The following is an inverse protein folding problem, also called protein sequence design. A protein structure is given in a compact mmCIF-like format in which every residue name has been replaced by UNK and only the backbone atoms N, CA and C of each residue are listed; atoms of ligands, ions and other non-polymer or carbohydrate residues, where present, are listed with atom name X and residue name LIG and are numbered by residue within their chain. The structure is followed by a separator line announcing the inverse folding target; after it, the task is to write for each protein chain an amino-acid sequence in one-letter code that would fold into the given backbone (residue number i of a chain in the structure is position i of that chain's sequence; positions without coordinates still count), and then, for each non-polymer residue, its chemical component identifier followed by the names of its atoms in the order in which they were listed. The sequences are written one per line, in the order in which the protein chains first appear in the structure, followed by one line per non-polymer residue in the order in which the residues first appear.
data_IF_481102896957
#
_entry.id   IF_481102896957
#
_cell.length_a   1.000
_cell.length_b   1.000
_cell.length_c   1.000
_cell.angle_alpha   90.00
_cell.angle_beta   90.00
_cell.angle_gamma   90.00
#
_symmetry.space_group_name_H-M   'P 1'
#
loop_
_entity.id
_entity.type
_entity.pdbx_description
1 polymer ?
#
# COMPACT_ATOMS: atom_id res chain seq x y z
N UNK A 1 79.93 -34.60 -32.25
CA UNK A 1 78.95 -33.98 -33.48
C UNK A 1 77.93 -33.34 -32.89
N UNK A 2 77.43 -32.47 -33.41
CA UNK A 2 75.80 -31.85 -33.17
C UNK A 2 74.72 -31.85 -31.91
N UNK A 3 74.17 -30.81 -30.97
CA UNK A 3 74.27 -29.30 -31.34
C UNK A 3 73.02 -29.00 -30.07
N UNK A 4 73.17 -28.04 -29.70
CA UNK A 4 72.29 -26.58 -29.21
C UNK A 4 71.26 -27.09 -28.73
N UNK A 5 70.03 -26.66 -27.08
CA UNK A 5 70.28 -25.83 -26.30
C UNK A 5 70.15 -26.32 -25.23
N UNK A 6 70.19 -25.35 -23.87
CA UNK A 6 69.33 -25.11 -23.08
C UNK A 6 68.15 -24.54 -23.04
N UNK A 7 67.37 -24.58 -22.43
CA UNK A 7 66.10 -23.67 -21.84
C UNK A 7 65.21 -24.43 -20.48
N UNK A 8 64.45 -23.52 -19.58
CA UNK A 8 63.94 -23.96 -18.61
C UNK A 8 62.08 -23.52 -19.15
N UNK A 9 61.60 -24.45 -19.01
CA UNK A 9 60.04 -24.41 -19.00
C UNK A 9 58.99 -25.20 -17.47
N UNK A 10 59.43 -24.35 -16.62
CA UNK A 10 57.68 -23.22 -16.35
C UNK A 10 56.63 -24.08 -16.00
N UNK A 11 56.54 -24.71 -14.80
CA UNK A 11 55.25 -25.11 -14.60
C UNK A 11 54.03 -25.52 -14.76
N UNK A 12 53.28 -25.76 -15.47
CA UNK A 12 51.50 -25.84 -15.73
C UNK A 12 50.58 -25.77 -14.70
N UNK A 13 50.94 -24.58 -13.69
CA UNK A 13 49.86 -24.58 -12.95
C UNK A 13 48.32 -24.21 -13.25
N UNK A 14 47.43 -25.35 -13.63
CA UNK A 14 46.04 -25.02 -13.91
C UNK A 14 45.36 -24.75 -12.77
N UNK A 15 45.25 -23.09 -12.66
CA UNK A 15 44.71 -22.39 -11.96
C UNK A 15 42.87 -22.81 -12.26
N UNK A 16 42.28 -23.76 -12.05
CA UNK A 16 40.67 -23.90 -11.96
C UNK A 16 40.40 -22.65 -11.15
N UNK A 17 39.83 -21.21 -11.73
CA UNK A 17 39.15 -20.56 -11.27
C UNK A 17 37.44 -21.15 -11.09
N UNK A 18 37.54 -21.23 -9.90
CA UNK A 18 35.70 -21.40 -9.52
C UNK A 18 35.70 -20.30 -9.43
N UNK A 19 35.35 -19.41 -10.09
CA UNK A 19 34.55 -18.26 -9.98
C UNK A 19 32.87 -18.62 -9.55
N UNK A 20 32.76 -18.93 -8.21
CA UNK A 20 31.91 -19.11 -6.97
C UNK A 20 31.11 -17.35 -7.43
N UNK A 21 30.36 -17.11 -8.45
CA UNK A 21 28.81 -16.46 -8.81
C UNK A 21 28.49 -16.85 -7.86
N UNK A 22 28.86 -15.70 -6.70
CA UNK A 22 28.20 -15.63 -5.56
C UNK A 22 26.27 -15.18 -5.99
N UNK A 23 25.42 -15.61 -6.46
CA UNK A 23 24.22 -15.37 -6.85
C UNK A 23 23.24 -14.90 -5.51
N UNK A 24 23.61 -13.23 -5.00
CA UNK A 24 23.11 -12.48 -4.50
C UNK A 24 21.63 -12.47 -4.62
N UNK A 25 21.31 -13.01 -3.44
CA UNK A 25 19.50 -12.99 -3.49
C UNK A 25 18.95 -11.63 -4.31
N UNK A 26 17.93 -11.74 -5.41
CA UNK A 26 17.15 -10.63 -5.99
C UNK A 26 15.95 -10.69 -5.55
N UNK A 27 15.95 -9.71 -4.88
CA UNK A 27 14.33 -8.94 -4.36
C UNK A 27 13.84 -7.64 -5.48
N UNK A 28 12.68 -8.75 -6.06
CA UNK A 28 11.79 -7.56 -6.62
C UNK A 28 10.83 -6.80 -6.04
N UNK A 29 10.63 -5.90 -6.42
CA UNK A 29 9.33 -5.11 -5.34
C UNK A 29 8.73 -4.41 -6.56
N UNK A 30 6.99 -4.45 -6.79
CA UNK A 30 6.40 -4.10 -7.40
C UNK A 30 5.42 -2.93 -6.28
N UNK A 31 4.38 -2.48 -7.36
CA UNK A 31 3.21 -2.20 -6.51
C UNK A 31 2.07 -2.82 -7.09
N UNK A 32 0.99 -2.58 -5.71
CA UNK A 32 -0.03 -3.16 -5.55
C UNK A 32 -1.49 -1.90 -5.82
N UNK A 33 -0.62 -0.95 -6.11
CA UNK A 33 -1.92 0.39 -6.53
C UNK A 33 -1.07 0.81 -8.26
N UNK A 34 -2.28 1.31 -9.07
CA UNK A 34 -2.07 1.94 -10.23
C UNK A 34 -1.93 3.19 -10.14
N UNK A 35 -0.92 4.22 -10.69
CA UNK A 35 -0.89 5.62 -10.27
C UNK A 35 0.61 5.73 -11.34
N UNK A 36 0.89 6.82 -11.51
CA UNK A 36 1.77 7.27 -11.50
C UNK A 36 3.47 8.19 -10.98
N UNK A 37 4.54 7.49 -11.15
CA UNK A 37 5.61 7.33 -10.50
C UNK A 37 6.04 8.86 -10.08
N UNK A 38 5.60 9.42 -8.91
CA UNK A 38 6.01 10.63 -8.41
C UNK A 38 7.57 10.99 -8.05
N UNK A 39 7.90 10.52 -7.32
CA UNK A 39 9.29 10.80 -6.93
C UNK A 39 9.85 9.05 -6.76
N UNK A 40 11.07 8.97 -7.05
CA UNK A 40 11.94 8.13 -6.58
C UNK A 40 12.97 8.42 -5.64
N UNK A 41 13.14 8.00 -4.49
CA UNK A 41 13.89 8.35 -3.20
C UNK A 41 15.47 8.09 -2.90
N UNK A 42 15.44 6.80 -4.06
CA UNK A 42 16.80 6.17 -4.09
C UNK A 42 17.74 6.12 -5.18
N UNK A 43 18.85 5.78 -5.25
CA UNK A 43 19.82 5.76 -6.51
C UNK A 43 20.37 4.08 -6.61
N UNK A 44 20.73 3.81 -7.96
CA UNK A 44 21.33 2.70 -8.48
C UNK A 44 22.22 2.43 -7.24
N UNK A 45 23.27 1.45 -6.57
CA UNK A 45 24.14 1.25 -5.80
C UNK A 45 24.07 1.59 -4.30
N UNK A 46 23.07 2.17 -4.30
CA UNK A 46 22.83 2.83 -2.66
C UNK A 46 22.29 1.69 -1.75
N UNK A 47 22.97 1.62 -0.53
CA UNK A 47 22.37 1.05 0.24
C UNK A 47 21.38 1.23 1.17
N UNK A 48 19.71 0.64 1.23
CA UNK A 48 18.67 0.87 2.07
C UNK A 48 18.59 0.08 3.01
N UNK A 49 17.90 0.64 4.29
CA UNK A 49 17.39 -0.09 5.24
C UNK A 49 15.98 -0.23 5.44
N UNK A 50 15.31 -1.69 6.46
CA UNK A 50 13.88 -1.64 6.16
C UNK A 50 13.30 -0.28 6.38
N UNK A 51 11.84 -0.23 5.89
CA UNK A 51 11.09 1.17 6.14
C UNK A 51 11.97 2.33 5.55
N UNK A 52 13.14 2.26 4.69
CA UNK A 52 13.30 2.94 3.98
C UNK A 52 12.69 3.47 2.57
N UNK A 53 11.80 4.38 2.48
CA UNK A 53 11.24 5.03 1.43
C UNK A 53 12.28 4.85 -0.12
N UNK A 54 11.36 3.76 -1.06
CA UNK A 54 12.37 4.01 -2.35
C UNK A 54 11.82 4.58 -3.64
N UNK A 55 10.43 4.46 -3.53
CA UNK A 55 9.38 5.72 -4.48
C UNK A 55 7.94 5.86 -3.99
N UNK A 56 7.49 6.71 -4.25
CA UNK A 56 6.47 7.15 -4.15
C UNK A 56 5.71 7.65 -5.66
N UNK A 57 3.95 7.07 -5.63
CA UNK A 57 3.32 6.73 -6.31
C UNK A 57 2.31 8.34 -5.72
N UNK A 58 1.84 8.73 -7.16
CA UNK A 58 1.10 10.20 -6.80
C UNK A 58 -0.71 9.48 -6.50
N UNK A 59 -0.77 10.19 -5.49
CA UNK A 59 -2.10 9.52 -4.60
C UNK A 59 -3.29 10.98 -4.10
N UNK A 60 -2.73 11.58 -5.04
CA UNK A 60 -3.59 12.74 -4.99
C UNK A 60 -5.20 12.42 -5.62
N UNK A 61 -5.44 11.53 -6.40
CA UNK A 61 -6.68 10.91 -6.84
C UNK A 61 -7.08 10.01 -5.49
N UNK A 62 -6.38 9.71 -4.53
CA UNK A 62 -6.97 8.51 -3.55
C UNK A 62 -7.11 9.21 -2.21
N UNK A 63 -6.53 10.57 -2.27
CA UNK A 63 -6.48 11.64 -1.31
C UNK A 63 -8.05 12.32 -1.45
N UNK A 64 -8.29 12.56 -3.08
CA UNK A 64 -9.78 13.03 -2.90
C UNK A 64 -10.80 11.89 -2.76
N UNK A 65 -10.83 10.79 -2.95
CA UNK A 65 -12.08 9.86 -2.49
C UNK A 65 -11.84 9.77 -1.13
N UNK A 66 -10.84 9.00 -0.28
CA UNK A 66 -10.86 9.53 0.64
C UNK A 66 -11.43 11.03 1.49
N UNK A 67 -11.28 11.62 0.88
CA UNK A 67 -11.32 13.10 1.67
C UNK A 67 -13.51 13.04 1.39
N UNK A 68 -13.95 12.82 0.10
CA UNK A 68 -15.51 12.19 -0.39
C UNK A 68 -15.92 11.09 0.60
N UNK A 69 -15.43 10.05 1.17
CA UNK A 69 -15.80 8.85 1.74
C UNK A 69 -15.87 9.25 3.13
N UNK A 70 -14.81 10.32 3.50
CA UNK A 70 -15.05 11.26 5.21
C UNK A 70 -15.83 11.71 4.78
N UNK A 71 -16.39 12.65 4.15
CA UNK A 71 -17.60 13.69 3.89
C UNK A 71 -18.67 13.01 3.96
N UNK A 72 -18.92 11.75 3.20
CA UNK A 72 -20.15 10.87 3.27
C UNK A 72 -20.33 10.32 4.47
N UNK A 73 -19.27 9.92 5.38
CA UNK A 73 -19.41 9.38 6.66
C UNK A 73 -20.13 10.48 7.74
N UNK A 74 -19.73 11.41 7.06
CA UNK A 74 -20.00 12.73 8.78
C UNK A 74 -21.82 12.90 7.88
N UNK A 75 -22.01 13.09 6.38
CA UNK A 75 -23.47 13.35 6.79
C UNK A 75 -24.12 12.23 7.33
N UNK A 76 -24.16 11.61 6.79
CA UNK A 76 -24.46 9.94 7.76
C UNK A 76 -24.17 10.19 9.10
N UNK A 77 -23.59 10.33 9.82
CA UNK A 77 -23.36 10.64 11.41
C UNK A 77 -24.43 11.81 11.81
N UNK A 78 -24.38 12.48 11.20
CA UNK A 78 -25.38 13.35 11.35
C UNK A 78 -27.10 12.81 11.30
N UNK A 79 -27.25 12.42 10.06
CA UNK A 79 -28.51 11.52 9.66
C UNK A 79 -28.98 10.58 11.14
N UNK A 80 -28.15 9.62 11.39
CA UNK A 80 -27.93 9.09 12.70
C UNK A 80 -28.19 9.78 13.63
N UNK A 81 -27.68 10.85 14.50
CA UNK A 81 -28.02 11.95 15.04
C UNK A 81 -29.33 12.34 14.80
N UNK A 82 -29.26 12.36 14.19
CA UNK A 82 -31.20 12.98 13.70
C UNK A 82 -31.92 12.06 14.11
N UNK A 83 -32.17 10.76 13.96
CA UNK A 83 -33.08 9.80 13.73
C UNK A 83 -32.58 9.09 15.37
N UNK A 84 -31.62 9.26 16.03
CA UNK A 84 -31.52 9.44 17.80
C UNK A 84 -32.29 10.37 18.25
N UNK A 85 -32.56 11.92 17.92
CA UNK A 85 -33.56 12.55 18.39
C UNK A 85 -34.62 12.51 18.48
N UNK A 86 -35.05 11.66 17.25
CA UNK A 86 -36.52 11.48 16.53
C UNK A 86 -37.15 10.43 17.56
N UNK A 87 -36.30 9.24 17.40
CA UNK A 87 -36.60 8.07 18.46
C UNK A 87 -36.77 8.33 19.95
N UNK A 88 -35.40 9.53 20.53
CA UNK A 88 -35.69 9.33 21.87
C UNK A 88 -37.12 10.63 22.27
N UNK A 89 -38.04 11.10 21.57
CA UNK A 89 -38.80 11.72 21.01
C UNK A 89 -39.93 10.83 21.45
N UNK A 90 -40.09 9.80 20.46
CA UNK A 90 -41.36 8.63 20.11
C UNK A 90 -41.01 7.64 21.21
N UNK A 91 -40.41 7.61 21.77
CA UNK A 91 -40.36 7.12 23.47
C UNK A 91 -40.79 7.51 24.05
N UNK A 92 -40.54 9.37 24.24
CA UNK A 92 -41.21 9.76 25.50
C UNK A 92 -42.51 9.83 25.29
N UNK A 93 -43.00 10.54 24.10
CA UNK A 93 -44.50 9.90 24.05
C UNK A 93 -45.32 8.84 24.18
N UNK A 94 -44.31 7.97 23.15
CA UNK A 94 -45.02 6.74 23.57
C UNK A 94 -45.70 6.24 25.13
N UNK A 95 -44.66 6.15 25.92
CA UNK A 95 -44.82 6.17 27.20
C UNK A 95 -45.41 7.03 27.90
N UNK A 96 -45.76 7.92 27.49
CA UNK A 96 -46.98 8.78 27.92
C UNK A 96 -48.34 8.42 27.33
N UNK A 97 -48.32 7.37 26.68
CA UNK A 97 -49.58 7.01 26.00
C UNK A 97 -50.21 8.01 24.68
N UNK A 98 -49.33 9.30 24.47
CA UNK A 98 -49.91 9.94 23.67
C UNK A 98 -49.63 9.33 21.74
N UNK A 99 -48.78 8.61 21.63
CA UNK A 99 -48.56 8.15 19.94
C UNK A 99 -48.67 6.71 20.21
N UNK A 100 -49.00 6.11 18.58
CA UNK A 100 -49.15 4.62 18.54
C UNK A 100 -47.92 4.20 18.74
N UNK A 101 -47.95 2.72 18.71
CA UNK A 101 -46.97 2.00 19.05
C UNK A 101 -45.87 1.32 17.37
N UNK A 102 -46.94 2.04 16.46
CA UNK A 102 -46.26 1.92 14.70
C UNK A 102 -45.50 3.04 15.00
N UNK A 103 -45.78 3.98 15.15
CA UNK A 103 -45.06 5.27 15.51
C UNK A 103 -43.75 5.20 16.04
N UNK A 104 -43.54 4.64 16.94
CA UNK A 104 -42.44 4.44 18.25
C UNK A 104 -41.67 3.24 17.15
N UNK A 105 -42.74 2.19 16.54
CA UNK A 105 -41.45 1.37 15.78
C UNK A 105 -41.02 1.76 14.41
N UNK A 106 -41.69 2.24 13.79
CA UNK A 106 -41.24 3.47 12.59
C UNK A 106 -39.55 4.25 13.00
N UNK A 107 -40.00 5.20 14.15
CA UNK A 107 -38.44 5.64 14.62
C UNK A 107 -37.89 4.94 14.68
N UNK A 108 -37.86 4.05 15.81
CA UNK A 108 -36.82 2.59 15.66
C UNK A 108 -36.40 2.19 14.79
N UNK A 109 -36.85 1.63 13.58
CA UNK A 109 -36.62 1.22 12.35
C UNK A 109 -35.60 2.16 11.24
N UNK A 110 -36.13 3.49 11.74
CA UNK A 110 -35.09 4.36 11.29
C UNK A 110 -34.09 5.13 11.61
N UNK A 111 -33.89 4.63 13.02
CA UNK A 111 -32.94 4.75 14.10
C UNK A 111 -31.87 3.56 13.64
N UNK A 112 -32.20 2.25 13.71
CA UNK A 112 -31.56 0.76 13.14
C UNK A 112 -30.52 1.31 11.56
N UNK A 113 -31.58 1.61 10.83
CA UNK A 113 -31.22 2.07 9.22
C UNK A 113 -30.36 3.10 9.31
N UNK A 114 -29.76 4.13 10.02
CA UNK A 114 -29.23 5.20 9.97
C UNK A 114 -28.09 4.72 11.09
N UNK A 115 -28.34 3.66 11.89
CA UNK A 115 -26.79 3.13 12.36
C UNK A 115 -25.90 2.11 11.11
N UNK A 116 -27.00 1.35 11.05
CA UNK A 116 -26.05 0.39 9.78
C UNK A 116 -25.44 1.38 8.41
N UNK A 117 -26.28 2.17 8.63
CA UNK A 117 -25.40 3.36 7.22
C UNK A 117 -24.06 3.83 7.41
N UNK A 118 -24.04 4.51 8.88
CA UNK A 118 -22.52 5.31 9.59
C UNK A 118 -21.75 3.87 9.63
N UNK A 119 -22.09 2.73 10.15
CA UNK A 119 -21.32 1.25 10.41
C UNK A 119 -20.75 1.04 8.60
N UNK A 120 -21.45 1.14 7.87
CA UNK A 120 -21.33 0.89 6.27
C UNK A 120 -20.15 1.88 6.10
N UNK A 121 -20.84 2.76 5.94
CA UNK A 121 -19.62 3.97 5.68
C UNK A 121 -18.44 3.83 6.24
N UNK A 122 -18.41 3.64 7.34
CA UNK A 122 -17.30 3.80 8.66
C UNK A 122 -16.46 2.56 7.71
N UNK A 123 -16.78 1.44 7.53
CA UNK A 123 -15.62 0.07 6.83
C UNK A 123 -15.45 0.40 5.49
N UNK A 124 -16.69 1.16 4.67
CA UNK A 124 -15.90 1.76 3.48
C UNK A 124 -14.31 2.62 3.49
N UNK A 125 -14.81 3.30 4.40
CA UNK A 125 -13.65 4.79 4.52
C UNK A 125 -12.24 3.57 5.06
N UNK A 126 -12.54 2.65 5.97
CA UNK A 126 -11.17 1.95 6.63
C UNK A 126 -10.74 0.93 5.29
N UNK A 127 -11.96 -0.04 4.55
CA UNK A 127 -11.22 -0.05 4.04
C UNK A 127 -10.71 0.39 2.85
N UNK A 128 -10.92 1.84 2.10
CA UNK A 128 -10.10 2.60 1.41
C UNK A 128 -8.84 2.71 1.76
N UNK A 129 -8.93 3.80 3.49
CA UNK A 129 -7.38 3.75 4.16
C UNK A 129 -6.54 2.74 4.03
N UNK A 130 -6.87 1.47 4.01
CA UNK A 130 -5.86 0.34 3.90
C UNK A 130 -4.85 0.75 3.02
N UNK A 131 -5.50 1.43 1.80
CA UNK A 131 -4.37 1.06 0.98
C UNK A 131 -3.41 2.23 0.42
N UNK A 132 -3.49 3.32 1.42
CA UNK A 132 -2.55 4.13 1.56
C UNK A 132 -1.07 3.97 1.59
N UNK A 133 -0.89 3.03 2.66
CA UNK A 133 0.59 2.32 2.94
C UNK A 133 1.20 1.96 1.12
N UNK A 134 0.64 1.88 0.21
CA UNK A 134 0.89 1.43 -0.95
C UNK A 134 1.16 2.34 -1.81
N UNK A 135 0.64 3.33 -1.57
CA UNK A 135 1.52 4.17 -2.90
C UNK A 135 2.82 5.15 -2.46
N UNK A 136 3.18 4.64 -0.96
CA UNK A 136 4.87 4.63 -0.54
C UNK A 136 5.05 3.14 -0.78
N UNK A 137 6.02 3.05 -1.48
CA UNK A 137 7.19 1.66 -1.57
C UNK A 137 8.23 2.07 -0.67
N UNK A 138 8.53 0.79 0.41
CA UNK A 138 9.62 0.81 1.22
C UNK A 138 10.21 -0.36 1.53
N UNK A 139 11.72 -0.31 1.62
CA UNK A 139 12.45 -1.47 1.44
C UNK A 139 11.73 -2.68 2.78
N UNK A 140 11.47 -3.31 2.27
CA UNK A 140 11.09 -4.63 3.45
C UNK A 140 12.53 -5.31 4.08
N UNK A 141 13.90 -4.85 3.45
CA UNK A 141 14.94 -5.90 4.30
C UNK A 141 16.26 -4.98 3.89
N UNK A 142 17.20 -5.01 4.70
CA UNK A 142 18.30 -4.62 4.09
C UNK A 142 19.10 -4.81 3.06
N UNK A 143 19.37 -4.33 1.93
CA UNK A 143 19.63 -5.15 0.69
C UNK A 143 20.24 -3.62 -0.26
N UNK A 144 21.39 -3.67 -1.04
CA UNK A 144 21.28 -2.61 -2.17
C UNK A 144 20.81 -2.75 -3.34
N UNK A 145 20.38 -1.55 -4.02
CA UNK A 145 19.67 -1.16 -4.98
C UNK A 145 20.68 -1.64 -6.04
N UNK A 146 19.89 -3.04 -6.83
CA UNK A 146 20.36 -2.81 -7.93
C UNK A 146 19.86 -1.99 -9.19
N UNK A 147 19.22 -2.22 -9.38
CA UNK A 147 18.39 -1.49 -10.53
C UNK A 147 17.04 -0.80 -10.16
N UNK A 148 16.79 0.58 -10.95
CA UNK A 148 15.44 0.83 -10.73
C UNK A 148 14.97 1.03 -12.15
N UNK A 149 13.82 0.35 -12.18
CA UNK A 149 13.07 -0.18 -13.55
C UNK A 149 12.02 1.17 -13.81
N UNK A 150 11.16 1.83 -12.87
CA UNK A 150 10.73 2.67 -12.62
C UNK A 150 10.99 3.96 -12.59
N UNK A 151 11.08 5.00 -13.57
CA UNK A 151 11.62 6.16 -13.36
C UNK A 151 10.46 7.16 -12.64
N UNK A 152 11.00 8.41 -12.56
CA UNK A 152 10.15 9.65 -12.33
C UNK A 152 9.38 9.41 -13.90
N UNK A 153 7.93 9.64 -13.58
CA UNK A 153 6.71 9.64 -14.34
C UNK A 153 6.34 8.48 -15.02
N UNK A 154 6.81 7.16 -14.79
CA UNK A 154 6.50 6.24 -15.48
C UNK A 154 5.09 5.75 -14.70
N UNK A 155 4.03 5.64 -15.41
CA UNK A 155 3.15 5.05 -15.45
C UNK A 155 2.85 3.43 -14.70
N UNK A 156 2.08 3.28 -13.45
CA UNK A 156 2.24 1.87 -13.15
C UNK A 156 0.64 1.15 -13.32
N UNK A 157 0.48 0.34 -13.82
CA UNK A 157 -0.49 -0.35 -14.37
C UNK A 157 -0.81 -1.77 -14.02
N UNK A 158 -1.55 -2.24 -12.79
CA UNK A 158 -1.71 -3.60 -12.58
C UNK A 158 -0.38 -4.30 -11.47
N UNK A 159 -0.70 -5.22 -10.98
CA UNK A 159 0.01 -6.35 -9.98
C UNK A 159 1.36 -6.50 -10.89
N UNK A 160 2.22 -6.87 -9.90
CA UNK A 160 3.17 -7.47 -10.72
C UNK A 160 4.68 -6.87 -11.38
N UNK A 161 4.64 -5.77 -11.99
CA UNK A 161 5.62 -5.67 -12.69
C UNK A 161 6.43 -4.78 -11.54
N UNK A 162 7.72 -5.38 -11.69
CA UNK A 162 9.00 -4.83 -10.89
C UNK A 162 9.90 -3.61 -10.95
N UNK A 163 9.11 -2.74 -10.05
CA UNK A 163 9.42 -0.95 -10.22
C UNK A 163 11.36 -0.79 -9.88
N UNK A 164 11.29 -1.45 -8.81
CA UNK A 164 12.95 -1.60 -7.90
C UNK A 164 13.54 -3.43 -7.94
N UNK A 165 14.67 -3.14 -8.31
CA UNK A 165 15.37 -4.70 -7.89
C UNK A 165 16.32 -4.38 -7.10
N UNK A 166 16.29 -4.92 -5.66
CA UNK A 166 17.00 -5.54 -4.49
C UNK A 166 18.10 -6.53 -5.05
N UNK A 167 19.49 -6.10 -4.50
CA UNK A 167 20.53 -7.49 -4.39
C UNK A 167 20.58 -7.31 -2.63
N UNK A 168 21.01 -8.65 -2.28
CA UNK A 168 21.53 -8.54 -0.57
C UNK A 168 22.87 -9.18 -0.54
#
# INVERSE_FOLDING_TARGET
MKKTVLTYSLGFVVLLGLSMTVQAAKIQIGALVSGQVEQVAVKVGQMVKPGQLLLQIDDRAYQAELAMQAAELKALELKFADAQIELDQAADLYDRTVTAKREFDAAKLAYDLAEQAVLKAKAQLESTQAWQKYYRIEAPVRARVKAIQAPKGTTVFGENNPLILLEK
#
